data_IF_514066860228
#
_entry.id   IF_514066860228
#
_cell.length_a   1.000
_cell.length_b   1.000
_cell.length_c   1.000
_cell.angle_alpha   90.00
_cell.angle_beta   90.00
_cell.angle_gamma   90.00
#
_symmetry.space_group_name_H-M   'P 1'
#
loop_
_entity.id
_entity.type
_entity.pdbx_description
1 polymer ?
#
# COMPACT_ATOMS: atom_id res chain seq x y z
N UNK A 1 -13.92 14.93 7.03
CA UNK A 1 -13.89 13.40 7.72
C UNK A 1 -12.40 12.89 7.11
N UNK A 2 -11.50 12.33 7.99
CA UNK A 2 -10.33 12.15 7.75
C UNK A 2 -9.91 10.82 7.22
N UNK A 3 -8.36 10.46 7.02
CA UNK A 3 -8.04 8.65 7.12
C UNK A 3 -8.13 7.88 8.19
N UNK A 4 -8.70 7.43 8.34
CA UNK A 4 -9.12 6.27 9.75
C UNK A 4 -7.57 5.14 10.15
N UNK A 5 -7.11 4.68 10.56
CA UNK A 5 -6.84 3.45 10.72
C UNK A 5 -7.31 2.38 11.89
N UNK A 6 -7.48 1.16 11.39
CA UNK A 6 -8.18 0.23 11.64
C UNK A 6 -6.90 -1.26 12.25
N UNK A 7 -7.29 -1.90 13.20
CA UNK A 7 -6.79 -3.50 13.63
C UNK A 7 -4.88 -3.15 13.41
N UNK A 8 -4.94 -2.09 14.08
CA UNK A 8 -3.44 -1.67 14.56
C UNK A 8 -3.37 -1.55 15.93
N UNK A 9 -1.69 -2.35 16.28
CA UNK A 9 -1.39 -1.80 17.61
C UNK A 9 -1.14 -0.29 17.98
N UNK A 10 -1.53 0.16 18.76
CA UNK A 10 -1.93 1.36 18.97
C UNK A 10 -0.09 2.21 19.18
N UNK A 11 0.88 1.64 19.41
CA UNK A 11 2.59 1.99 19.18
C UNK A 11 2.48 2.05 17.49
N UNK A 12 2.47 1.41 17.14
CA UNK A 12 2.59 1.14 15.47
C UNK A 12 1.61 1.99 14.71
N UNK A 13 -0.17 2.07 14.71
CA UNK A 13 -0.73 2.94 14.50
C UNK A 13 -0.70 4.73 14.69
N UNK A 14 0.45 4.85 15.97
CA UNK A 14 1.28 6.11 16.13
C UNK A 14 2.03 6.98 15.34
N UNK A 15 3.05 5.63 15.04
CA UNK A 15 3.83 5.53 13.71
C UNK A 15 3.49 6.02 12.50
N UNK A 16 2.83 4.84 12.04
CA UNK A 16 1.90 5.28 10.94
C UNK A 16 1.33 6.49 10.86
N UNK A 17 0.40 6.87 11.74
CA UNK A 17 0.10 8.35 11.42
C UNK A 17 0.52 9.57 11.17
N UNK A 18 1.99 9.21 12.13
CA UNK A 18 3.08 10.23 11.42
C UNK A 18 3.54 10.40 10.29
N UNK A 19 3.73 8.76 9.57
CA UNK A 19 4.31 8.12 8.31
C UNK A 19 3.36 9.41 7.05
N UNK A 20 2.11 9.10 7.53
CA UNK A 20 0.91 9.67 6.36
C UNK A 20 0.81 10.90 6.63
N UNK A 21 1.43 11.91 8.10
CA UNK A 21 1.08 13.29 7.92
C UNK A 21 2.41 14.49 7.20
N UNK A 22 3.65 12.87 6.72
CA UNK A 22 4.36 13.43 5.98
C UNK A 22 4.09 14.02 4.07
N UNK A 23 3.21 12.80 3.69
CA UNK A 23 1.99 13.32 2.56
C UNK A 23 1.39 14.55 2.18
N UNK A 24 1.26 14.90 3.60
CA UNK A 24 0.85 16.50 3.86
C UNK A 24 -1.29 16.58 3.78
N UNK A 25 -1.88 17.36 4.00
CA UNK A 25 -3.41 17.47 4.36
C UNK A 25 -3.77 16.92 3.66
N UNK A 26 -3.91 17.23 2.44
CA UNK A 26 -4.67 16.10 1.13
C UNK A 26 -5.09 14.97 0.94
N UNK A 27 -3.97 14.09 1.62
CA UNK A 27 -3.99 13.00 1.46
C UNK A 27 -4.34 12.36 3.35
N UNK A 28 -4.43 12.98 4.17
CA UNK A 28 -4.53 12.44 5.61
C UNK A 28 -6.38 12.91 5.43
N UNK A 29 -6.58 13.51 4.71
CA UNK A 29 -8.09 14.24 4.75
C UNK A 29 -9.00 13.33 3.83
N UNK A 30 -8.15 12.40 2.86
CA UNK A 30 -8.95 11.47 2.49
C UNK A 30 -10.06 10.32 3.32
N UNK A 31 -11.28 10.53 2.44
CA UNK A 31 -12.09 9.33 3.46
C UNK A 31 -12.32 8.17 3.48
N UNK A 32 -11.26 7.51 3.61
CA UNK A 32 -10.98 5.70 3.38
C UNK A 32 -10.39 5.96 5.00
N UNK A 33 -10.74 4.23 4.91
CA UNK A 33 -10.39 3.50 6.31
C UNK A 33 -9.38 2.57 5.81
N UNK A 34 -8.23 2.77 6.58
CA UNK A 34 -7.08 1.45 6.50
C UNK A 34 -7.41 0.54 7.46
N UNK A 35 -7.46 -0.86 7.00
CA UNK A 35 -7.79 -1.80 7.65
C UNK A 35 -6.26 -2.80 7.49
N UNK A 36 -5.59 -3.13 8.60
CA UNK A 36 -4.49 -3.73 8.59
C UNK A 36 -4.60 -5.27 8.90
N UNK A 37 -4.16 -6.45 8.57
CA UNK A 37 -4.48 -7.56 8.72
C UNK A 37 -2.99 -8.32 9.28
N UNK A 38 -3.24 -8.43 10.29
CA UNK A 38 -1.89 -8.63 11.56
C UNK A 38 -1.41 -10.10 11.05
N UNK A 39 -2.61 -11.00 10.70
CA UNK A 39 -2.37 -12.45 10.37
C UNK A 39 -3.44 -12.91 9.11
N UNK A 40 -2.78 -14.22 8.55
CA UNK A 40 -3.50 -14.86 7.57
C UNK A 40 -5.06 -14.89 7.90
N UNK A 41 -5.20 -15.76 9.00
CA UNK A 41 -6.45 -16.08 10.02
C UNK A 41 -7.50 -14.98 9.75
N UNK A 42 -7.16 -13.66 9.83
CA UNK A 42 -8.61 -12.37 10.04
C UNK A 42 -8.80 -11.94 8.56
N UNK A 43 -7.93 -12.56 7.32
CA UNK A 43 -8.22 -12.33 6.55
C UNK A 43 -8.74 -13.41 5.55
N UNK A 44 -9.04 -14.57 5.89
CA UNK A 44 -9.40 -16.06 5.51
C UNK A 44 -10.83 -15.78 6.21
N UNK A 45 -10.77 -15.81 7.98
CA UNK A 45 -12.46 -14.77 8.32
C UNK A 45 -13.10 -14.05 7.49
N UNK A 46 -12.37 -12.91 7.24
CA UNK A 46 -13.58 -12.31 5.86
C UNK A 46 -13.47 -12.50 5.27
N UNK A 47 -13.07 -12.81 4.35
CA UNK A 47 -13.19 -14.24 3.02
C UNK A 47 -14.68 -15.03 3.10
N UNK A 48 -14.46 -15.60 4.56
CA UNK A 48 -15.22 -16.35 4.55
C UNK A 48 -16.94 -16.10 5.10
N UNK A 49 -16.55 -14.95 5.53
CA UNK A 49 -18.11 -14.69 6.69
C UNK A 49 -18.58 -13.36 5.93
N UNK A 50 -17.85 -12.43 5.03
CA UNK A 50 -18.01 -10.88 4.38
C UNK A 50 -17.56 -10.82 3.59
N UNK A 51 -16.89 -11.53 2.67
CA UNK A 51 -16.36 -11.19 1.50
C UNK A 51 -16.22 -9.59 0.97
N UNK A 52 -15.38 -8.75 0.86
CA UNK A 52 -15.27 -7.42 0.05
C UNK A 52 -14.21 -7.11 -0.59
N UNK A 53 -13.51 -8.52 -1.08
CA UNK A 53 -12.94 -8.09 -2.72
C UNK A 53 -13.51 -9.62 -3.33
N UNK A 54 -12.67 -9.90 -4.55
CA UNK A 54 -13.45 -10.67 -5.58
C UNK A 54 -12.56 -12.00 -5.05
N UNK A 55 -12.60 -13.54 -5.45
CA UNK A 55 -12.48 -14.58 -5.17
C UNK A 55 -10.72 -15.12 -5.72
N UNK A 56 -10.62 -13.95 -6.96
CA UNK A 56 -9.41 -14.38 -7.58
C UNK A 56 -8.55 -13.33 -6.68
N UNK A 57 -8.67 -12.08 -6.22
CA UNK A 57 -8.22 -11.52 -5.62
C UNK A 57 -7.38 -11.88 -4.50
N UNK A 58 -8.79 -12.47 -3.36
CA UNK A 58 -8.20 -13.36 -1.89
C UNK A 58 -7.20 -14.27 -2.83
N UNK A 59 -7.39 -14.83 -3.95
CA UNK A 59 -6.41 -16.48 -4.14
C UNK A 59 -4.85 -15.30 -4.62
N UNK A 60 -5.16 -14.06 -5.10
CA UNK A 60 -3.46 -13.67 -5.43
C UNK A 60 -2.62 -13.74 -3.90
N UNK A 61 -3.88 -12.73 -2.89
CA UNK A 61 -3.14 -12.36 -1.84
C UNK A 61 -2.35 -13.80 -1.10
N UNK A 62 -3.37 -15.33 -1.10
CA UNK A 62 -2.71 -16.05 -0.20
C UNK A 62 -1.90 -16.80 -0.82
N UNK A 63 -1.76 -16.88 -2.29
CA UNK A 63 -1.20 -17.91 -2.90
C UNK A 63 -0.41 -17.80 -4.27
N UNK A 64 -0.47 -15.96 -4.59
CA UNK A 64 0.28 -15.92 -5.55
C UNK A 64 1.59 -15.70 -5.72
N UNK A 65 2.30 -15.81 -7.08
CA UNK A 65 3.37 -15.77 -7.16
C UNK A 65 4.40 -14.22 -6.99
N UNK A 66 3.49 -13.32 -7.34
CA UNK A 66 3.57 -11.97 -7.31
C UNK A 66 2.41 -11.52 -5.55
N UNK A 67 3.79 -11.06 -4.72
CA UNK A 67 2.84 -10.90 -3.27
C UNK A 67 2.62 -9.12 -3.80
N UNK A 68 0.79 -9.00 -3.40
CA UNK A 68 0.18 -7.94 -3.31
C UNK A 68 0.37 -7.56 -1.62
N UNK A 69 0.91 -6.55 -1.41
CA UNK A 69 1.16 -6.01 0.15
C UNK A 69 -0.02 -5.28 0.68
N UNK A 70 -1.28 -4.70 -0.45
CA UNK A 70 -2.18 -3.81 -0.12
C UNK A 70 -2.61 -3.88 -1.06
N UNK A 71 -4.31 -3.07 -0.97
CA UNK A 71 -5.31 -3.34 -2.11
C UNK A 71 -6.05 -2.47 -1.67
N UNK A 72 -6.73 -1.19 -2.82
CA UNK A 72 -7.72 -0.29 -2.31
C UNK A 72 -8.49 -0.65 -3.04
N UNK A 73 -9.96 0.02 -1.83
CA UNK A 73 -11.42 -0.60 -2.77
C UNK A 73 -12.03 0.50 -2.77
N UNK A 74 -11.92 1.43 -3.85
CA UNK A 74 -13.02 2.62 -3.84
C UNK A 74 -14.05 3.17 -3.83
N UNK A 75 -14.94 2.10 -4.39
CA UNK A 75 -16.48 2.19 -4.13
C UNK A 75 -16.60 2.14 -2.42
N UNK A 76 -15.71 1.51 -1.63
CA UNK A 76 -16.04 1.09 0.16
C UNK A 76 -15.06 2.12 0.75
N UNK A 77 -14.81 2.84 -0.16
CA UNK A 77 -13.60 3.71 0.73
C UNK A 77 -12.53 2.67 1.53
N UNK A 78 -12.07 1.63 1.39
CA UNK A 78 -11.25 1.05 1.95
C UNK A 78 -9.63 0.88 1.57
N UNK A 79 -8.51 0.57 1.99
CA UNK A 79 -7.58 0.49 2.07
C UNK A 79 -7.31 -0.86 3.09
N UNK A 80 -6.62 -1.60 2.39
CA UNK A 80 -6.36 -3.15 3.20
C UNK A 80 -5.18 -3.37 3.41
N UNK A 81 -4.09 -3.11 3.98
CA UNK A 81 -2.72 -3.57 4.16
C UNK A 81 -2.51 -4.98 4.93
N UNK A 82 -1.56 -5.38 4.44
CA UNK A 82 -1.27 -7.07 4.85
C UNK A 82 -0.31 -7.29 5.33
N UNK A 83 -0.21 -7.19 6.71
CA UNK A 83 1.19 -7.19 7.55
C UNK A 83 1.74 -8.56 8.12
N UNK A 84 0.97 -9.25 7.43
CA UNK A 84 1.95 -10.95 7.26
C UNK A 84 2.47 -10.48 6.37
N UNK A 85 2.98 -10.25 5.39
CA UNK A 85 3.23 -10.39 4.57
C UNK A 85 4.81 -9.70 4.67
N UNK A 86 4.89 -8.51 6.13
CA UNK A 86 5.90 -8.25 6.38
C UNK A 86 6.83 -8.56 7.26
N UNK A 87 8.19 -8.88 7.61
CA UNK A 87 8.76 -9.35 8.41
C UNK A 87 8.79 -9.19 9.96
N UNK A 88 10.14 -8.32 10.49
CA UNK A 88 10.64 -8.15 11.51
C UNK A 88 10.64 -6.53 11.42
N UNK A 89 9.53 -6.13 11.36
CA UNK A 89 9.60 -4.32 11.11
C UNK A 89 9.80 -3.59 12.37
N UNK A 90 10.34 -3.86 13.77
CA UNK A 90 10.86 -3.52 15.27
C UNK A 90 12.71 -3.26 14.68
N UNK A 91 12.60 -4.51 13.63
CA UNK A 91 14.13 -4.53 13.89
C UNK A 91 14.99 -4.25 12.21
N UNK A 92 13.89 -4.67 11.56
CA UNK A 92 14.79 -4.45 9.94
C UNK A 92 14.03 -3.09 9.54
N UNK A 93 14.89 -1.97 8.96
CA UNK A 93 14.61 -1.06 8.41
C UNK A 93 14.32 -0.74 6.90
N UNK A 94 14.13 -2.54 6.17
CA UNK A 94 13.87 -2.27 4.82
C UNK A 94 12.36 -2.87 4.37
N UNK A 95 12.12 -4.01 5.78
CA UNK A 95 10.63 -4.19 5.94
C UNK A 95 9.52 -2.70 6.54
N UNK A 96 10.11 -1.46 6.89
CA UNK A 96 10.04 -0.57 7.26
C UNK A 96 9.33 0.27 6.39
N UNK A 97 10.37 0.44 5.37
CA UNK A 97 10.18 0.89 4.01
C UNK A 97 9.86 0.37 3.60
N UNK A 98 9.18 -1.16 2.91
CA UNK A 98 8.45 -1.64 2.39
C UNK A 98 6.92 -1.54 2.39
N UNK A 99 6.72 -1.28 3.65
CA UNK A 99 5.45 -1.34 4.62
C UNK A 99 5.38 -0.14 3.90
N UNK A 100 5.66 1.01 4.18
CA UNK A 100 5.38 2.50 4.23
C UNK A 100 5.30 3.00 2.50
N UNK A 101 6.35 2.56 1.95
CA UNK A 101 6.05 2.51 0.30
C UNK A 101 4.67 2.16 0.00
N UNK A 102 4.68 0.58 -0.08
CA UNK A 102 3.33 0.12 0.02
C UNK A 102 1.89 1.23 0.56
N UNK A 103 2.23 1.42 1.24
CA UNK A 103 0.99 2.19 2.29
C UNK A 103 0.90 3.41 1.62
N UNK A 104 1.76 4.11 0.86
CA UNK A 104 1.76 5.49 -0.05
C UNK A 104 1.30 5.18 -1.31
N UNK A 105 1.58 4.07 -1.40
CA UNK A 105 0.84 3.58 -2.94
C UNK A 105 -0.42 3.35 -3.21
N UNK A 106 -0.64 2.71 -1.71
CA UNK A 106 -2.14 2.60 -1.80
C UNK A 106 -3.46 3.93 -1.33
N UNK A 107 -2.44 4.71 -0.74
CA UNK A 107 -2.88 5.75 -0.37
C UNK A 107 -3.15 6.92 -1.78
N UNK A 108 -2.30 6.74 -2.65
CA UNK A 108 -2.17 6.98 -3.93
C UNK A 108 -3.47 6.76 -4.74
N UNK A 109 -3.70 5.12 -4.74
CA UNK A 109 -4.52 5.07 -5.37
C UNK A 109 -6.49 5.57 -4.89
N UNK A 110 -6.79 5.75 -3.24
CA UNK A 110 -7.54 6.56 -2.63
C UNK A 110 -7.62 7.86 -3.61
N UNK A 111 -6.31 8.40 -3.15
CA UNK A 111 -5.89 9.62 -3.66
C UNK A 111 -7.27 10.10 -5.43
N UNK A 112 -6.07 8.73 -6.72
CA UNK A 112 -6.87 9.18 -7.68
C UNK A 112 -8.75 8.37 -7.69
N UNK A 113 -9.36 7.50 -6.87
CA UNK A 113 -10.73 7.49 -6.85
C UNK A 113 -11.49 8.63 -6.69
N UNK A 114 -10.87 9.71 -5.42
CA UNK A 114 -11.49 10.84 -4.53
C UNK A 114 -12.01 11.89 -5.93
N UNK A 115 -10.75 11.80 -7.35
CA UNK A 115 -10.40 12.83 -7.86
C UNK A 115 -10.71 12.06 -9.07
N UNK A 116 -11.42 11.00 -8.75
CA UNK A 116 -12.14 10.41 -10.48
C UNK A 116 -10.84 10.32 -11.70
N UNK A 117 -10.18 10.10 -11.20
CA UNK A 117 -8.87 9.78 -12.06
C UNK A 117 -9.14 8.07 -12.59
N UNK A 118 -9.08 7.77 -13.64
CA UNK A 118 -8.90 6.51 -14.02
C UNK A 118 -9.78 5.44 -14.38
N UNK A 119 -11.14 5.92 -14.61
CA UNK A 119 -12.22 5.10 -13.81
C UNK A 119 -12.72 4.17 -15.11
N UNK A 120 -11.67 4.76 -16.30
CA UNK A 120 -12.22 3.58 -17.78
C UNK A 120 -10.84 2.32 -17.52
N UNK A 121 -10.27 2.60 -16.86
CA UNK A 121 -9.28 1.19 -16.94
C UNK A 121 -9.95 0.07 -16.20
N UNK A 122 -9.35 -0.95 -17.31
CA UNK A 122 -9.23 -3.02 -17.08
C UNK A 122 -9.08 -3.20 -15.80
N UNK A 123 -9.84 -3.40 -14.37
CA UNK A 123 -9.03 -3.67 -13.44
C UNK A 123 -8.98 -5.47 -13.61
N UNK A 124 -7.21 -5.86 -13.46
CA UNK A 124 -6.53 -6.65 -13.43
C UNK A 124 -6.90 -7.52 -12.30
N UNK A 125 -7.60 -8.31 -12.17
CA UNK A 125 -7.98 -9.11 -10.60
C UNK A 125 -6.91 -10.27 -11.01
N UNK A 126 -5.84 -10.58 -11.11
CA UNK A 126 -4.73 -11.10 -11.50
C UNK A 126 -3.53 -10.82 -11.93
N UNK A 127 -2.78 -10.72 -10.86
CA UNK A 127 -1.46 -10.03 -11.52
C UNK A 127 -0.40 -11.22 -12.05
N UNK A 128 -0.32 -12.32 -11.10
CA UNK A 128 0.45 -13.71 -11.87
C UNK A 128 0.24 -13.37 -13.48
N UNK A 129 0.88 -13.91 -14.08
CA UNK A 129 1.08 -14.20 -15.56
C UNK A 129 1.05 -12.78 -16.93
N UNK A 130 0.35 -11.35 -15.87
CA UNK A 130 0.10 -10.22 -16.42
C UNK A 130 0.81 -9.12 -15.49
N UNK A 131 1.79 -9.42 -14.77
CA UNK A 131 2.69 -8.34 -14.20
C UNK A 131 3.41 -7.79 -15.24
N UNK A 132 3.29 -7.52 -16.04
CA UNK A 132 3.50 -6.36 -17.34
C UNK A 132 2.80 -5.46 -17.53
N UNK A 133 1.68 -6.24 -18.09
CA UNK A 133 0.75 -5.24 -18.07
C UNK A 133 -0.18 -4.77 -17.23
N UNK A 134 -0.25 -5.26 -15.76
CA UNK A 134 -0.89 -4.56 -14.63
C UNK A 134 0.28 -3.02 -14.28
N UNK A 135 1.77 -3.61 -14.63
CA UNK A 135 2.35 -2.26 -13.85
C UNK A 135 2.31 -1.45 -15.23
N UNK A 136 1.60 -1.61 -16.50
CA UNK A 136 1.30 -0.50 -17.75
C UNK A 136 0.20 0.37 -17.44
N UNK A 137 -0.57 -0.16 -16.23
CA UNK A 137 -2.03 0.21 -15.94
C UNK A 137 -1.40 2.16 -15.93
N UNK A 138 -2.54 2.99 -16.45
CA UNK A 138 -1.91 4.70 -15.75
C UNK A 138 -1.71 4.99 -14.57
N UNK A 139 -2.72 4.23 -14.05
CA UNK A 139 -3.02 4.58 -12.32
C UNK A 139 -1.87 3.91 -11.74
N UNK A 140 -1.38 2.46 -11.69
CA UNK A 140 -0.52 2.13 -11.55
C UNK A 140 0.68 2.59 -11.26
N UNK A 141 1.12 2.80 -12.78
CA UNK A 141 2.08 4.40 -13.06
C UNK A 141 2.27 5.26 -12.15
N UNK A 142 1.25 5.93 -12.13
CA UNK A 142 0.87 6.92 -11.38
C UNK A 142 1.39 6.83 -9.70
N UNK A 143 0.95 5.96 -9.00
CA UNK A 143 1.14 5.05 -7.74
C UNK A 143 2.30 4.89 -7.65
N UNK A 144 3.04 4.09 -8.43
CA UNK A 144 4.75 3.78 -8.28
C UNK A 144 5.25 5.25 -8.09
N UNK A 145 5.01 6.24 -9.33
CA UNK A 145 6.20 7.36 -9.53
C UNK A 145 5.90 7.81 -7.99
N UNK A 146 4.46 8.26 -7.44
CA UNK A 146 4.13 8.92 -6.01
C UNK A 146 4.88 7.96 -4.97
N UNK A 147 4.70 7.25 -4.96
CA UNK A 147 5.65 6.13 -3.94
C UNK A 147 7.30 6.51 -3.50
N UNK A 148 7.75 6.17 -5.45
CA UNK A 148 9.25 6.68 -5.54
C UNK A 148 9.24 8.33 -4.98
N UNK A 149 8.94 8.94 -4.91
CA UNK A 149 9.07 10.50 -4.57
C UNK A 149 8.79 11.14 -3.48
N UNK A 150 7.97 10.15 -2.79
CA UNK A 150 7.66 10.04 -1.32
C UNK A 150 8.59 9.41 -0.74
N UNK A 151 8.93 8.19 -0.96
CA UNK A 151 10.23 7.76 -0.31
C UNK A 151 11.46 8.43 -0.36
N UNK A 152 11.45 9.14 -0.98
CA UNK A 152 13.21 9.83 -1.95
C UNK A 152 13.24 10.63 -0.82
N UNK A 153 11.74 11.84 -0.71
CA UNK A 153 11.57 12.96 -0.18
C UNK A 153 11.79 12.73 1.73
N UNK A 154 10.77 11.45 2.11
CA UNK A 154 10.94 11.27 3.52
C UNK A 154 11.62 10.25 4.20
N UNK A 155 12.33 9.23 3.66
CA UNK A 155 12.62 7.94 3.52
C UNK A 155 13.79 8.16 4.63
N UNK A 156 14.57 9.04 5.30
CA UNK A 156 15.17 8.72 6.43
C UNK A 156 14.35 9.27 7.60
N UNK A 157 13.01 10.59 7.32
CA UNK A 157 12.57 10.62 8.49
C UNK A 157 11.52 9.86 8.47
N UNK A 158 11.04 8.79 7.92
CA UNK A 158 10.16 7.92 8.25
C UNK A 158 11.35 6.45 8.93
N UNK A 159 11.86 6.38 8.59
CA UNK A 159 13.39 5.77 9.37
C UNK A 159 13.69 6.15 10.89
N UNK A 160 13.73 7.17 11.16
CA UNK A 160 13.65 8.13 12.54
C UNK A 160 12.22 8.09 13.19
N UNK A 161 11.19 8.14 12.73
CA UNK A 161 9.72 7.39 13.13
C UNK A 161 10.18 6.08 14.25
N UNK A 162 10.55 5.49 13.07
CA UNK A 162 10.62 4.22 14.02
C UNK A 162 11.74 3.71 14.47
N UNK A 163 12.81 5.15 15.00
CA UNK A 163 13.87 4.80 15.87
C UNK A 163 15.31 4.35 15.18
N UNK A 164 15.16 4.69 13.60
CA UNK A 164 16.28 4.03 12.76
C UNK A 164 17.01 5.33 12.73
N UNK A 165 18.06 5.75 12.84
CA UNK A 165 18.88 6.88 12.31
C UNK A 165 20.30 6.57 11.16
N UNK A 166 19.46 6.17 9.74
CA UNK A 166 20.55 5.69 8.90
C UNK A 166 19.83 6.45 7.90
N UNK A 167 21.05 6.75 6.72
CA UNK A 167 20.97 7.55 5.59
C UNK A 167 20.30 6.38 4.87
N UNK A 168 19.33 6.90 3.64
CA UNK A 168 18.67 5.84 3.30
C UNK A 168 18.58 7.09 1.46
N UNK A 169 18.32 5.94 0.23
CA UNK A 169 18.21 6.43 -0.53
C UNK A 169 17.49 5.05 -1.28
N UNK A 170 16.27 5.75 -1.63
CA UNK A 170 15.12 4.50 -2.34
C UNK A 170 15.18 4.90 -3.66
N UNK A 171 14.91 3.56 -4.46
CA UNK A 171 14.55 3.11 -5.64
C UNK A 171 13.54 2.12 -5.60
N UNK A 172 12.25 2.27 -6.73
CA UNK A 172 11.73 1.09 -7.48
C UNK A 172 12.02 -0.05 -7.73
N UNK A 173 11.88 -1.44 -6.89
CA UNK A 173 12.14 -1.95 -7.91
C UNK A 173 12.62 -2.51 -9.01
N UNK A 174 14.27 -3.26 -9.57
CA UNK A 174 14.57 -2.74 -11.08
C UNK A 174 13.71 -3.20 -12.13
N UNK A 175 12.74 -4.14 -11.57
CA UNK A 175 11.89 -5.08 -12.78
C UNK A 175 9.98 -3.96 -12.98
N UNK A 176 10.05 -3.55 -11.57
CA UNK A 176 9.13 -2.45 -11.74
C UNK A 176 9.41 -0.89 -12.23
N UNK A 177 11.14 -0.38 -11.91
CA UNK A 177 11.17 0.77 -12.22
C UNK A 177 11.64 0.65 -13.90
N UNK A 178 12.11 -0.64 -14.25
CA UNK A 178 11.88 -0.61 -16.06
C UNK A 178 11.21 -0.28 -16.50
N UNK A 179 9.34 -0.49 -16.59
CA UNK A 179 7.52 -0.41 -16.64
C UNK A 179 7.72 0.88 -16.53
N UNK A 180 7.76 1.76 -15.33
CA UNK A 180 7.58 3.16 -14.67
C UNK A 180 8.15 4.09 -15.66
N UNK A 181 9.40 3.98 -15.57
CA UNK A 181 10.61 5.03 -16.64
C UNK A 181 10.81 4.18 -17.90
N UNK A 182 10.06 3.58 -18.53
CA UNK A 182 10.87 3.13 -20.01
C UNK A 182 11.85 4.12 -20.62
#
# INVERSE_FOLDING_TARGET
MGLNIRNLKKGLEIKINKCIALLGEEYASLNYTIYFYENREKLLKEQKNKPDMKAEQYTQIFNGETETAGVTIGEMGRIKIFLFLFGDIKRDPNEIISLIGNLYHEIRHAWQNENKLFQNEEEISTIDGNLDSYLKLPSEKDAYRFQEEQMQKHGEKILEIFGFNLKFTYQLKPEIRKVIYP
#
